data_IF_350794713972
#
_entry.id   IF_350794713972
#
_cell.length_a   1.000
_cell.length_b   1.000
_cell.length_c   1.000
_cell.angle_alpha   90.00
_cell.angle_beta   90.00
_cell.angle_gamma   90.00
#
_symmetry.space_group_name_H-M   'P 1'
#
loop_
_entity.id
_entity.type
_entity.pdbx_description
1 polymer ?
#
# COMPACT_ATOMS: atom_id res chain seq x y z
N UNK A 1 4.31 2.47 18.77
CA UNK A 1 4.72 3.55 17.56
C UNK A 1 4.22 4.61 18.15
N UNK A 2 5.61 6.06 17.91
CA UNK A 2 5.47 7.63 18.37
C UNK A 2 4.34 7.47 17.15
N UNK A 3 3.54 8.91 17.61
CA UNK A 3 2.75 9.66 16.98
C UNK A 3 3.73 9.93 15.34
N UNK A 4 4.72 10.38 15.46
CA UNK A 4 5.11 10.53 13.74
C UNK A 4 5.52 9.16 12.72
N UNK A 5 5.24 8.04 13.99
CA UNK A 5 5.66 6.61 12.93
C UNK A 5 4.12 6.15 12.78
N UNK A 6 3.47 6.66 13.72
CA UNK A 6 1.77 6.26 12.71
C UNK A 6 1.79 7.10 11.84
N UNK A 7 2.11 8.06 11.69
CA UNK A 7 1.99 9.40 10.65
C UNK A 7 2.82 9.07 9.28
N UNK A 8 4.03 8.75 9.38
CA UNK A 8 4.28 8.38 8.13
C UNK A 8 5.60 7.06 8.32
N UNK A 9 4.71 6.10 8.98
CA UNK A 9 5.20 4.77 9.25
C UNK A 9 6.56 4.53 9.56
N UNK A 10 7.10 3.71 9.38
CA UNK A 10 8.65 3.19 9.72
C UNK A 10 9.40 2.54 8.54
N UNK A 11 10.97 2.45 8.51
CA UNK A 11 11.39 1.51 7.54
C UNK A 11 11.05 0.22 6.98
N UNK A 12 10.27 -0.13 6.01
CA UNK A 12 9.67 -1.14 5.43
C UNK A 12 10.53 -2.36 5.77
N UNK A 13 11.80 -2.16 4.88
CA UNK A 13 13.23 -3.15 5.61
C UNK A 13 13.38 -3.48 6.89
N UNK A 14 13.53 -2.69 7.08
CA UNK A 14 13.81 -2.65 9.10
C UNK A 14 12.94 -3.59 9.34
N UNK A 15 11.85 -2.63 9.25
CA UNK A 15 10.74 -3.26 10.31
C UNK A 15 10.58 -5.12 9.45
N UNK A 16 10.49 -5.19 8.67
CA UNK A 16 10.51 -6.45 8.15
C UNK A 16 11.61 -7.86 8.43
N UNK A 17 12.45 -6.75 8.70
CA UNK A 17 13.96 -7.57 9.38
C UNK A 17 13.65 -7.86 10.83
N UNK A 18 13.19 -6.96 11.26
CA UNK A 18 12.60 -7.22 12.98
C UNK A 18 11.55 -8.48 13.31
N UNK A 19 10.13 -8.15 12.29
CA UNK A 19 9.34 -8.77 12.22
C UNK A 19 10.00 -10.22 11.96
N UNK A 20 10.51 -10.73 10.95
CA UNK A 20 10.84 -11.75 10.28
C UNK A 20 12.20 -12.83 11.29
N UNK A 21 12.98 -11.74 11.49
CA UNK A 21 14.29 -12.60 12.00
C UNK A 21 15.42 -12.36 11.39
N UNK A 22 15.66 -11.05 10.65
CA UNK A 22 16.55 -10.79 10.13
C UNK A 22 16.70 -10.67 8.39
N UNK A 23 17.26 -10.45 7.60
CA UNK A 23 17.58 -10.25 6.52
C UNK A 23 17.67 -11.46 5.76
N UNK A 24 18.28 -12.78 6.35
CA UNK A 24 18.62 -13.59 5.66
C UNK A 24 17.16 -14.63 5.27
N UNK A 25 16.06 -13.94 6.31
CA UNK A 25 14.71 -14.67 6.35
C UNK A 25 14.06 -13.53 5.64
N UNK A 26 13.82 -12.59 5.50
CA UNK A 26 13.33 -11.60 4.41
C UNK A 26 13.68 -11.74 3.05
N UNK A 27 14.75 -11.69 2.79
CA UNK A 27 15.49 -11.92 1.11
C UNK A 27 14.87 -13.17 0.57
N UNK A 28 14.12 -14.55 0.84
CA UNK A 28 14.23 -15.52 0.20
C UNK A 28 12.22 -14.87 -0.14
N UNK A 29 12.01 -14.44 1.13
CA UNK A 29 10.46 -13.96 0.92
C UNK A 29 10.11 -13.15 -0.25
N UNK A 30 11.07 -12.00 -0.30
CA UNK A 30 11.09 -10.58 -1.29
C UNK A 30 11.27 -11.76 -2.62
N UNK A 31 12.33 -12.04 -2.88
CA UNK A 31 12.31 -12.71 -4.03
C UNK A 31 11.53 -13.54 -4.88
N UNK A 32 10.72 -14.34 -3.56
CA UNK A 32 9.52 -15.31 -3.78
C UNK A 32 8.07 -13.83 -4.53
N UNK A 33 8.09 -12.77 -3.57
CA UNK A 33 7.15 -11.75 -4.32
C UNK A 33 7.69 -11.13 -5.11
N UNK A 34 8.29 -10.91 -5.19
CA UNK A 34 9.32 -10.56 -6.92
C UNK A 34 8.94 -11.49 -8.23
N UNK A 35 9.14 -12.54 -8.03
CA UNK A 35 8.64 -13.56 -9.09
C UNK A 35 7.05 -13.66 -9.13
N UNK A 36 6.73 -13.84 -8.08
CA UNK A 36 4.99 -13.44 -8.46
C UNK A 36 4.63 -12.37 -9.17
N UNK A 37 4.70 -11.23 -8.55
CA UNK A 37 4.82 -10.01 -9.11
C UNK A 37 5.10 -10.01 -10.87
N UNK A 38 6.30 -10.37 -11.33
CA UNK A 38 6.70 -10.55 -12.21
C UNK A 38 5.73 -11.52 -13.34
N UNK A 39 5.33 -12.63 -12.54
CA UNK A 39 4.38 -13.47 -13.34
C UNK A 39 2.89 -13.22 -13.51
N UNK A 40 2.46 -12.31 -13.04
CA UNK A 40 1.53 -11.62 -12.80
C UNK A 40 1.37 -10.41 -13.50
N UNK A 41 2.58 -10.14 -14.34
CA UNK A 41 2.33 -8.86 -15.15
C UNK A 41 2.26 -7.46 -14.16
N UNK A 42 2.47 -7.47 -12.81
CA UNK A 42 2.31 -6.43 -11.93
C UNK A 42 3.96 -5.79 -11.98
N UNK A 43 4.18 -4.26 -11.33
CA UNK A 43 4.43 -3.43 -11.56
C UNK A 43 5.99 -4.40 -10.54
N UNK A 44 6.98 -3.92 -11.10
CA UNK A 44 8.48 -4.47 -10.07
C UNK A 44 7.74 -4.12 -8.28
N UNK A 45 8.06 -5.16 -7.68
CA UNK A 45 7.99 -4.95 -6.15
C UNK A 45 8.91 -4.37 -5.36
N UNK A 46 9.02 -3.44 -4.66
CA UNK A 46 9.65 -2.87 -3.91
C UNK A 46 9.86 -2.65 -2.25
N UNK A 47 11.45 -2.80 -1.84
CA UNK A 47 11.63 -3.07 -0.62
C UNK A 47 11.60 -1.67 0.44
N UNK A 48 11.59 -0.38 -0.57
CA UNK A 48 11.85 0.80 -0.38
C UNK A 48 10.67 1.26 -0.01
N UNK A 49 11.10 2.65 0.78
CA UNK A 49 10.02 3.37 1.76
C UNK A 49 9.26 2.97 2.94
N UNK A 50 8.44 3.22 3.81
CA UNK A 50 7.97 2.44 5.03
C UNK A 50 6.85 2.06 4.77
N UNK A 51 6.68 1.31 5.65
CA UNK A 51 5.39 0.73 6.10
C UNK A 51 4.62 1.35 7.67
N UNK A 52 3.18 0.55 7.70
CA UNK A 52 2.66 1.49 8.72
C UNK A 52 1.26 1.06 9.12
N UNK A 53 0.64 1.71 10.02
CA UNK A 53 -0.78 1.45 10.65
C UNK A 53 -1.85 1.80 9.19
N UNK A 54 -2.57 0.17 8.91
CA UNK A 54 -3.77 0.51 7.51
C UNK A 54 -4.67 1.09 7.91
N UNK A 55 -5.27 1.01 9.11
CA UNK A 55 -6.64 1.81 9.82
C UNK A 55 -6.81 2.32 9.02
N UNK A 56 -6.51 3.69 8.77
CA UNK A 56 -7.32 4.48 7.64
C UNK A 56 -7.48 4.43 6.40
N UNK A 57 -6.66 3.41 5.82
CA UNK A 57 -7.18 2.90 4.06
C UNK A 57 -8.10 2.38 4.44
N UNK A 58 -8.18 1.25 5.53
CA UNK A 58 -9.35 0.43 5.59
C UNK A 58 -10.86 1.59 5.73
N UNK A 59 -10.39 2.49 6.49
CA UNK A 59 -11.71 3.27 6.69
C UNK A 59 -12.30 4.01 5.71
N UNK A 60 -10.62 4.62 4.76
CA UNK A 60 -11.14 5.17 3.31
C UNK A 60 -11.76 4.42 2.59
N UNK A 61 -11.37 2.98 2.39
CA UNK A 61 -11.91 1.67 1.75
C UNK A 61 -13.87 1.88 1.96
N UNK A 62 -13.86 2.14 3.40
CA UNK A 62 -15.30 2.01 3.50
C UNK A 62 -16.02 2.28 3.54
N UNK A 63 -15.46 4.16 3.39
CA UNK A 63 -16.71 5.10 2.73
C UNK A 63 -16.80 5.28 1.49
N UNK A 64 -15.65 4.62 0.56
CA UNK A 64 -15.67 4.80 -1.01
C UNK A 64 -16.48 4.17 -1.35
N UNK A 65 -16.63 2.57 -0.43
CA UNK A 65 -18.03 1.86 -1.18
C UNK A 65 -19.07 2.34 -0.66
N UNK A 66 -19.63 2.77 0.67
CA UNK A 66 -20.61 3.05 1.01
C UNK A 66 -21.24 4.63 1.20
N UNK A 67 -20.38 5.49 0.55
CA UNK A 67 -20.83 6.60 -0.06
C UNK A 67 -20.78 6.49 -1.28
N UNK A 68 -20.20 5.88 -2.39
CA UNK A 68 -19.89 5.98 -3.44
C UNK A 68 -20.55 4.66 -3.87
N UNK A 69 -19.58 3.54 -4.73
CA UNK A 69 -19.60 2.46 -5.30
C UNK A 69 -18.73 1.33 -4.66
N UNK A 70 -19.02 0.50 -5.38
CA UNK A 70 -17.64 -0.99 -5.25
C UNK A 70 -16.81 -0.64 -5.82
N UNK A 71 -17.04 0.20 -7.18
CA UNK A 71 -16.12 0.07 -8.34
C UNK A 71 -15.18 1.56 -7.36
N UNK A 72 -15.75 2.55 -7.02
CA UNK A 72 -14.65 3.46 -6.42
C UNK A 72 -14.04 2.72 -5.42
N UNK A 73 -14.11 1.79 -4.39
CA UNK A 73 -13.59 0.88 -3.61
C UNK A 73 -12.36 0.41 -4.14
N UNK A 74 -12.86 -0.48 -5.32
CA UNK A 74 -11.94 -1.18 -5.72
C UNK A 74 -10.48 -0.89 -6.48
N UNK A 75 -10.76 0.43 -7.42
CA UNK A 75 -9.56 1.84 -7.62
C UNK A 75 -8.93 2.29 -6.72
N UNK A 76 -9.25 2.42 -5.54
CA UNK A 76 -8.65 2.76 -4.30
C UNK A 76 -8.07 2.37 -3.95
N UNK A 77 -8.55 0.41 -3.45
CA UNK A 77 -7.69 -0.61 -2.64
C UNK A 77 -6.62 -0.74 -4.11
N UNK A 78 -6.71 -0.65 -5.57
CA UNK A 78 -5.43 -1.33 -6.25
C UNK A 78 -4.67 -0.49 -6.65
N UNK A 79 -5.16 1.27 -6.02
CA UNK A 79 -4.46 2.11 -6.19
C UNK A 79 -3.29 2.23 -4.87
N UNK A 80 -3.96 1.96 -3.76
CA UNK A 80 -3.25 1.95 -2.53
C UNK A 80 -1.76 0.91 -2.34
N UNK A 81 -2.50 -0.52 -2.83
CA UNK A 81 -1.62 -1.46 -2.92
C UNK A 81 -0.51 -1.23 -3.91
N UNK A 82 -0.69 -0.94 -5.27
CA UNK A 82 0.52 -0.95 -6.16
C UNK A 82 1.21 0.26 -5.52
N UNK A 83 0.66 1.10 -4.66
CA UNK A 83 1.77 2.39 -4.20
C UNK A 83 2.52 1.99 -3.23
N UNK A 84 1.94 0.82 -2.10
CA UNK A 84 2.80 0.43 -1.03
C UNK A 84 3.96 -0.48 -1.53
N UNK A 85 3.53 -1.33 -2.67
CA UNK A 85 4.07 -2.40 -3.03
C UNK A 85 5.18 -2.10 -4.16
N UNK A 86 5.05 -1.51 -4.58
CA UNK A 86 5.57 -1.14 -6.05
C UNK A 86 6.16 0.52 -5.85
N UNK A 87 5.68 1.36 -5.73
CA UNK A 87 6.04 2.59 -5.56
C UNK A 87 6.16 3.45 -4.14
N UNK A 88 6.88 2.50 -3.02
CA UNK A 88 7.19 2.94 -1.77
C UNK A 88 6.38 3.88 -0.94
N UNK A 89 5.63 3.95 -1.38
CA UNK A 89 4.64 4.59 -0.29
C UNK A 89 3.75 3.83 0.84
N UNK A 90 3.71 4.31 1.86
CA UNK A 90 3.22 3.98 3.04
C UNK A 90 1.57 4.13 3.14
N UNK A 91 1.27 2.62 3.91
CA UNK A 91 -0.18 2.64 3.89
C UNK A 91 -0.96 3.64 4.80
N UNK A 92 -0.07 4.38 5.29
CA UNK A 92 -0.67 5.54 6.22
C UNK A 92 -0.20 7.10 5.76
N UNK A 93 0.29 6.92 4.52
CA UNK A 93 0.75 7.95 4.05
C UNK A 93 -0.38 8.98 3.85
N UNK A 94 -0.91 9.80 4.30
CA UNK A 94 -1.89 11.06 3.62
C UNK A 94 -2.24 11.38 2.48
N UNK A 95 -1.09 11.53 2.09
CA UNK A 95 -1.09 12.07 0.61
C UNK A 95 -0.91 11.32 -0.15
N UNK A 96 -0.50 9.68 0.06
CA UNK A 96 -0.66 9.07 -1.03
C UNK A 96 -1.99 8.52 -0.72
N UNK A 97 -2.71 8.37 0.13
CA UNK A 97 -4.62 8.04 0.82
C UNK A 97 -5.34 8.92 -0.01
N UNK A 98 -4.84 10.63 0.13
CA UNK A 98 -6.14 11.38 -0.79
C UNK A 98 -5.90 11.13 -2.22
N UNK A 99 -4.42 10.86 -2.53
CA UNK A 99 -4.45 10.67 -4.28
C UNK A 99 -4.96 9.42 -4.72
N UNK A 100 -4.97 8.32 -4.28
CA UNK A 100 -5.66 7.02 -4.48
C UNK A 100 -7.42 7.39 -4.26
N UNK A 101 -7.99 8.44 -2.99
CA UNK A 101 -9.01 8.98 -3.69
C UNK A 101 -9.42 9.76 -4.66
N UNK A 102 -8.83 10.51 -4.91
CA UNK A 102 -8.87 11.00 -5.96
C UNK A 102 -8.79 10.50 -7.91
N UNK A 103 -7.85 9.43 -7.91
CA UNK A 103 -8.22 8.56 -8.86
C UNK A 103 -9.56 7.76 -8.91
N UNK A 104 -9.52 7.40 -8.29
CA UNK A 104 -11.22 6.40 -7.87
C UNK A 104 -11.92 7.40 -8.43
N UNK A 105 -12.08 8.62 -8.14
CA UNK A 105 -13.02 9.90 -8.58
C UNK A 105 -12.94 9.51 -9.92
N UNK A 106 -11.76 9.85 -10.68
CA UNK A 106 -11.28 10.47 -12.02
C UNK A 106 -11.85 9.09 -12.54
N UNK A 107 -11.31 7.68 -12.16
CA UNK A 107 -11.82 6.47 -13.00
C UNK A 107 -13.43 6.08 -13.33
N UNK A 108 -14.05 6.86 -12.08
CA UNK A 108 -15.59 6.64 -11.81
C UNK A 108 -16.18 7.65 -12.47
N UNK A 109 -16.05 8.44 -13.12
CA UNK A 109 -16.25 9.73 -13.82
C UNK A 109 -17.13 9.29 -15.07
N UNK A 110 -18.44 9.43 -15.22
CA UNK A 110 -18.84 9.19 -16.09
C UNK A 110 -18.97 10.03 -17.09
N UNK A 111 -18.20 9.60 -18.39
CA UNK A 111 -18.45 10.55 -19.49
C UNK A 111 -19.81 10.78 -20.32
#
# INVERSE_FOLDING_TARGET
MTPEQLQYGVNKMQWYCEKFGGESRVMPMISRLSSVFESIRLPTYSLEGNTGPTLDGHRLAHFMKEEYSQSHQDVFMDTIMIDYFCNSKAPCDETALLAACEKSFEANTSA
#
